data_IF_670326326201
#
_entry.id   IF_670326326201
#
_cell.length_a   1.000
_cell.length_b   1.000
_cell.length_c   1.000
_cell.angle_alpha   90.00
_cell.angle_beta   90.00
_cell.angle_gamma   90.00
#
_symmetry.space_group_name_H-M   'P 1'
#
loop_
_entity.id
_entity.type
_entity.pdbx_description
1 polymer ?
#
# COMPACT_ATOMS: atom_id res chain seq x y z
N UNK A 1 -18.49 -2.36 17.74
CA UNK A 1 -16.88 -2.01 16.27
C UNK A 1 -17.81 -1.40 15.80
N UNK A 2 -17.31 -0.17 15.27
CA UNK A 2 -17.66 0.55 14.10
C UNK A 2 -16.98 0.18 13.28
N UNK A 3 -17.87 -0.08 12.30
CA UNK A 3 -17.23 -0.63 10.96
C UNK A 3 -16.49 0.67 10.14
N UNK A 4 -15.69 0.60 9.39
CA UNK A 4 -15.02 1.26 8.40
C UNK A 4 -15.74 1.42 7.34
N UNK A 5 -15.55 2.84 6.88
CA UNK A 5 -16.28 3.73 5.43
C UNK A 5 -14.66 3.52 4.50
N UNK A 6 -14.96 3.68 3.37
CA UNK A 6 -14.15 3.66 2.22
C UNK A 6 -14.53 4.62 1.29
N UNK A 7 -13.79 5.76 1.09
CA UNK A 7 -14.30 6.47 -0.14
C UNK A 7 -12.96 6.92 -0.80
N UNK A 8 -12.70 7.30 -2.30
CA UNK A 8 -11.53 8.26 -2.93
C UNK A 8 -11.10 8.94 -2.57
N UNK A 9 -9.75 9.08 -2.42
CA UNK A 9 -8.42 10.73 -1.64
C UNK A 9 -9.31 11.68 -2.93
N UNK A 10 -9.24 12.99 -2.30
CA UNK A 10 -8.98 13.71 -2.87
C UNK A 10 -8.26 14.60 -2.58
N UNK A 11 -7.59 15.98 -3.15
CA UNK A 11 -6.55 16.89 -3.67
C UNK A 11 -6.51 17.35 -2.11
N UNK A 12 -7.60 17.34 -0.98
CA UNK A 12 -7.90 18.04 0.49
C UNK A 12 -7.38 16.97 1.30
N UNK A 13 -7.35 15.74 0.47
CA UNK A 13 -6.44 14.42 1.47
C UNK A 13 -5.28 14.55 1.82
N UNK A 14 -4.38 15.20 0.77
CA UNK A 14 -3.29 14.95 0.59
C UNK A 14 -2.31 15.24 1.70
N UNK A 15 -2.29 16.06 2.83
CA UNK A 15 -1.64 16.31 3.63
C UNK A 15 -1.79 15.42 4.64
N UNK A 16 -3.06 14.87 5.38
CA UNK A 16 -3.21 13.67 6.29
C UNK A 16 -2.81 12.29 5.54
N UNK A 17 -3.32 12.58 4.34
CA UNK A 17 -2.34 10.93 3.61
C UNK A 17 -1.15 11.06 4.00
N UNK A 18 -0.52 11.83 3.27
CA UNK A 18 1.14 11.93 3.83
C UNK A 18 1.33 11.67 5.24
N UNK A 19 1.17 12.34 5.90
CA UNK A 19 1.28 11.54 7.47
C UNK A 19 0.77 10.45 7.70
N UNK A 20 0.04 9.97 7.40
CA UNK A 20 -0.52 8.84 7.88
C UNK A 20 0.52 7.63 7.29
N UNK A 21 0.77 7.73 5.90
CA UNK A 21 1.89 7.08 5.35
C UNK A 21 3.53 6.90 5.81
N UNK A 22 3.62 7.97 6.11
CA UNK A 22 5.07 8.61 6.36
C UNK A 22 4.94 7.90 8.20
N UNK A 23 3.44 7.69 8.88
CA UNK A 23 3.97 7.07 10.04
C UNK A 23 3.47 5.78 10.09
N UNK A 24 3.64 4.90 8.93
CA UNK A 24 2.96 3.40 8.94
C UNK A 24 4.62 2.74 8.52
N UNK A 25 5.16 3.53 7.69
CA UNK A 25 6.26 3.17 6.87
C UNK A 25 7.85 3.60 7.13
N UNK A 26 7.68 4.65 8.14
CA UNK A 26 8.96 5.10 8.18
C UNK A 26 9.28 5.64 9.69
N UNK A 27 10.48 5.61 10.40
CA UNK A 27 10.33 6.37 11.92
C UNK A 27 10.22 5.60 12.70
N UNK A 28 10.45 5.88 14.01
CA UNK A 28 10.31 5.56 14.78
C UNK A 28 8.83 5.17 15.04
N UNK A 29 7.55 6.18 15.22
CA UNK A 29 6.07 6.00 14.92
C UNK A 29 5.74 4.34 14.08
N UNK A 30 6.39 4.37 12.95
CA UNK A 30 5.95 2.88 12.66
C UNK A 30 6.59 1.48 13.02
N UNK A 31 7.36 1.93 13.84
CA UNK A 31 7.79 0.53 14.53
C UNK A 31 6.72 0.11 15.79
N UNK A 32 6.07 1.22 15.80
CA UNK A 32 4.46 0.37 16.78
C UNK A 32 3.69 -0.53 16.01
N UNK A 33 3.59 -0.69 15.15
CA UNK A 33 3.10 -1.44 14.32
C UNK A 33 3.48 -3.04 14.32
N UNK A 34 2.73 -3.91 13.90
CA UNK A 34 3.61 -5.50 13.65
C UNK A 34 4.38 -5.33 12.80
N UNK A 35 4.59 -4.74 11.92
CA UNK A 35 5.58 -4.75 10.58
C UNK A 35 5.91 -3.14 9.80
N UNK A 36 6.85 -3.24 9.44
CA UNK A 36 7.15 -2.11 9.00
C UNK A 36 8.21 -1.93 8.34
N UNK A 37 9.01 -0.80 7.12
CA UNK A 37 10.13 -1.48 6.75
C UNK A 37 11.57 -0.61 7.66
N UNK A 38 11.33 0.03 8.68
CA UNK A 38 11.92 1.28 9.10
C UNK A 38 13.60 0.34 9.61
N UNK A 39 13.73 -0.46 9.44
CA UNK A 39 15.47 -1.18 9.52
C UNK A 39 15.24 -1.17 8.81
N UNK A 40 15.00 -1.54 7.30
CA UNK A 40 15.60 -1.53 5.67
C UNK A 40 15.70 0.04 5.21
N UNK A 41 14.65 0.35 5.39
CA UNK A 41 14.73 2.24 4.61
C UNK A 41 14.42 3.46 5.78
N UNK A 42 15.15 4.27 5.74
CA UNK A 42 15.23 5.63 6.71
C UNK A 42 14.69 6.21 5.44
N UNK A 43 14.46 7.73 5.67
CA UNK A 43 13.56 8.74 4.99
C UNK A 43 12.47 8.87 5.26
N UNK A 44 12.04 8.91 3.90
CA UNK A 44 10.33 9.11 3.64
C UNK A 44 10.22 7.71 2.33
N UNK A 45 8.96 7.93 2.98
CA UNK A 45 8.08 6.82 1.42
C UNK A 45 7.77 7.44 0.75
N UNK A 46 7.04 8.44 0.82
CA UNK A 46 6.41 9.01 -0.61
C UNK A 46 6.22 10.85 -0.42
N UNK A 47 6.15 11.70 -0.83
CA UNK A 47 5.68 12.73 -0.47
C UNK A 47 3.95 13.58 -1.18
N UNK A 48 3.79 14.52 -1.13
CA UNK A 48 2.75 15.36 -1.60
C UNK A 48 2.62 15.39 -2.97
N UNK A 49 4.34 15.94 -3.08
CA UNK A 49 3.62 15.46 -5.10
C UNK A 49 3.60 14.56 -5.79
N UNK A 50 3.74 13.54 -5.21
CA UNK A 50 3.87 12.29 -6.08
C UNK A 50 2.08 11.74 -5.47
N UNK A 51 1.74 12.05 -3.70
CA UNK A 51 0.38 11.54 -3.61
C UNK A 51 -0.33 12.46 -4.91
N UNK A 52 0.32 13.92 -5.18
CA UNK A 52 -1.15 15.01 -5.91
C UNK A 52 -1.03 14.33 -7.37
N UNK A 53 0.00 13.69 -7.96
CA UNK A 53 0.17 13.47 -9.31
C UNK A 53 -0.88 11.85 -9.42
N UNK A 54 -0.93 10.78 -8.66
CA UNK A 54 -1.59 9.41 -7.77
C UNK A 54 -3.00 10.30 -8.21
N UNK A 55 -3.27 11.15 -7.55
CA UNK A 55 -4.78 11.61 -7.54
C UNK A 55 -5.31 12.68 -9.01
N UNK A 56 -4.65 13.09 -9.72
CA UNK A 56 -4.71 13.17 -10.80
C UNK A 56 -4.91 11.94 -11.97
N UNK A 57 -4.60 11.52 -11.89
CA UNK A 57 -4.12 10.06 -13.05
C UNK A 57 -5.40 9.45 -13.10
N UNK A 58 -6.01 9.73 -13.84
CA UNK A 58 -7.65 8.27 -13.67
C UNK A 58 -7.58 6.98 -13.92
N UNK A 59 -6.08 6.43 -14.47
CA UNK A 59 -6.01 5.33 -13.81
C UNK A 59 -5.29 4.50 -12.82
N UNK A 60 -5.90 5.67 -11.70
CA UNK A 60 -5.21 5.29 -10.51
C UNK A 60 -6.07 6.37 -9.43
N UNK A 61 -6.25 4.96 -8.24
CA UNK A 61 -7.33 5.46 -7.28
C UNK A 61 -6.20 5.12 -6.05
N UNK A 62 -6.92 6.15 -5.16
CA UNK A 62 -6.12 5.89 -3.61
C UNK A 62 -7.33 6.00 -3.08
N UNK A 63 -7.96 4.66 -2.16
CA UNK A 63 -8.87 4.64 -1.29
C UNK A 63 -8.71 5.17 0.13
N UNK A 64 -9.94 5.56 0.75
CA UNK A 64 -9.02 6.14 2.38
C UNK A 64 -10.24 5.58 3.16
N UNK A 65 -9.50 4.57 4.17
CA UNK A 65 -10.56 3.85 5.31
C UNK A 65 -10.62 5.06 6.28
N UNK A 66 -11.78 5.06 6.86
CA UNK A 66 -12.35 6.26 8.11
C UNK A 66 -12.73 5.02 9.10
N UNK A 67 -12.59 5.47 10.05
CA UNK A 67 -13.25 5.40 11.53
C UNK A 67 -13.58 5.98 12.47
N UNK A 68 -14.96 6.47 12.33
CA UNK A 68 -15.69 7.70 13.23
C UNK A 68 -15.31 9.24 12.62
N UNK A 69 -15.00 9.43 11.24
CA UNK A 69 -14.63 10.48 10.86
C UNK A 69 -13.18 10.27 10.64
N UNK A 70 -12.34 9.49 11.23
CA UNK A 70 -11.01 9.91 11.23
C UNK A 70 -10.14 8.63 10.50
N UNK A 71 -9.43 9.34 9.78
CA UNK A 71 -8.30 8.57 8.56
C UNK A 71 -7.45 7.41 9.18
N UNK A 72 -7.86 6.26 8.99
CA UNK A 72 -7.17 5.34 9.80
C UNK A 72 -6.54 4.06 8.85
N UNK A 73 -6.40 4.51 7.87
CA UNK A 73 -6.02 3.43 6.50
C UNK A 73 -5.81 3.82 4.94
N UNK A 74 -5.26 3.37 4.48
CA UNK A 74 -5.58 3.59 2.44
C UNK A 74 -4.98 2.78 1.76
N UNK A 75 -5.12 2.72 0.49
CA UNK A 75 -4.54 1.43 -0.37
C UNK A 75 -4.74 2.53 -2.11
N UNK A 76 -3.84 2.20 -2.35
CA UNK A 76 -3.53 2.35 -4.09
C UNK A 76 -3.98 1.46 -5.13
N UNK A 77 -4.39 1.53 -5.92
CA UNK A 77 -5.48 0.55 -7.03
C UNK A 77 -4.86 1.22 -8.17
N UNK A 78 -3.94 0.57 -8.76
CA UNK A 78 -3.95 1.33 -10.48
C UNK A 78 -3.97 0.26 -11.66
N UNK A 79 -4.60 0.88 -12.63
CA UNK A 79 -4.79 -0.02 -13.79
C UNK A 79 -3.43 -0.40 -14.69
N UNK A 80 -3.21 -1.15 -14.87
CA UNK A 80 -1.88 -2.10 -15.41
C UNK A 80 -2.30 -2.04 -16.99
N UNK A 81 -3.64 -2.43 -17.74
CA UNK A 81 -4.32 -2.66 -18.64
C UNK A 81 -4.11 -4.22 -18.99
N UNK A 82 -5.17 -4.62 -20.02
CA UNK A 82 -4.84 -5.95 -20.10
C UNK A 82 -5.85 -7.05 -18.56
N UNK A 83 -6.54 -6.48 -18.00
CA UNK A 83 -7.30 -7.27 -17.11
C UNK A 83 -6.27 -7.51 -15.56
N UNK A 84 -5.01 -6.30 -15.86
CA UNK A 84 -4.53 -6.52 -14.45
C UNK A 84 -4.39 -5.34 -13.83
N UNK A 85 -4.66 -5.52 -12.33
CA UNK A 85 -4.16 -4.26 -11.45
C UNK A 85 -2.98 -4.15 -10.69
N UNK A 86 -2.86 -2.83 -10.22
CA UNK A 86 -1.89 -3.02 -8.91
C UNK A 86 -2.59 -2.81 -8.06
N UNK A 87 -2.28 -3.41 -6.66
CA UNK A 87 -1.93 -2.87 -5.47
C UNK A 87 -0.61 -1.97 -4.92
N UNK A 88 -1.33 -1.09 -4.14
CA UNK A 88 -0.13 -0.47 -3.68
C UNK A 88 -0.07 0.56 -2.76
N UNK A 89 0.69 0.78 -2.00
CA UNK A 89 0.91 2.03 -0.69
C UNK A 89 -0.50 1.70 0.31
N UNK A 90 -0.58 -0.06 0.47
CA UNK A 90 -1.40 -0.08 1.62
C UNK A 90 -0.88 -0.29 3.49
N UNK A 91 -1.57 1.11 3.78
CA UNK A 91 -1.53 1.59 4.89
C UNK A 91 -2.52 0.96 5.96
N UNK A 92 -1.71 1.21 7.48
CA UNK A 92 -3.03 1.18 8.00
C UNK A 92 -2.33 1.77 9.49
N UNK A 93 -2.74 2.63 10.25
CA UNK A 93 -2.22 3.71 11.71
C UNK A 93 -1.68 2.60 12.38
N UNK A 94 -0.35 2.79 12.41
CA UNK A 94 0.60 1.51 13.64
C UNK A 94 -0.46 1.28 14.89
N UNK A 95 -0.58 2.40 15.26
CA UNK A 95 -1.50 2.27 16.04
C UNK A 95 -2.74 1.60 16.65
N UNK A 96 -3.34 0.85 15.54
CA UNK A 96 -4.83 0.74 15.16
C UNK A 96 -4.77 -0.88 14.39
N UNK A 97 -3.94 -1.56 14.07
CA UNK A 97 -3.13 -2.22 13.55
C UNK A 97 -3.68 -3.72 14.00
N UNK A 98 -4.76 -3.60 15.00
CA UNK A 98 -4.80 -5.21 15.49
C UNK A 98 -6.76 -5.49 15.26
N UNK A 99 -7.00 -4.60 14.58
CA UNK A 99 -8.60 -4.66 14.41
C UNK A 99 -8.86 -5.25 12.93
N UNK A 100 -7.92 -5.44 12.02
CA UNK A 100 -8.24 -6.56 10.77
C UNK A 100 -8.57 -5.63 9.35
N UNK A 101 -8.36 -4.07 9.86
CA UNK A 101 -8.65 -2.92 9.11
C UNK A 101 -7.56 -3.41 7.50
N UNK A 102 -6.43 -4.06 7.42
CA UNK A 102 -5.55 -4.39 6.71
C UNK A 102 -6.02 -5.14 5.74
N UNK A 103 -6.60 -6.22 6.20
CA UNK A 103 -7.59 -7.43 5.23
C UNK A 103 -8.88 -6.75 4.83
N UNK A 104 -9.72 -5.95 4.96
CA UNK A 104 -10.60 -5.04 4.70
C UNK A 104 -10.20 -4.05 3.63
N UNK A 105 -8.97 -3.56 3.82
CA UNK A 105 -8.71 -2.46 2.77
C UNK A 105 -7.92 -3.22 1.79
N UNK A 106 -8.03 -4.34 1.71
CA UNK A 106 -7.06 -5.68 0.19
C UNK A 106 -8.46 -5.49 -0.33
N UNK A 107 -9.82 -5.64 0.46
CA UNK A 107 -10.91 -6.54 0.04
C UNK A 107 -11.72 -5.43 -0.21
N UNK A 108 -11.43 -3.81 -0.49
CA UNK A 108 -12.19 -2.93 -0.94
C UNK A 108 -11.28 -2.47 -1.83
N UNK A 109 -10.18 -2.89 -1.96
CA UNK A 109 -9.33 -2.57 -3.12
C UNK A 109 -9.35 -3.26 -4.16
N UNK A 110 -9.55 -5.00 -4.01
CA UNK A 110 -10.33 -5.77 -4.98
C UNK A 110 -11.73 -5.02 -5.89
N UNK A 111 -12.68 -5.07 -4.87
CA UNK A 111 -13.55 -5.02 -5.38
C UNK A 111 -13.67 -3.89 -6.18
N UNK A 112 -12.40 -2.54 -5.98
CA UNK A 112 -12.58 -1.23 -6.81
C UNK A 112 -12.05 -1.84 -8.04
N UNK A 113 -11.00 -2.87 -7.99
CA UNK A 113 -9.88 -2.95 -9.37
C UNK A 113 -11.29 -3.53 -9.98
N UNK A 114 -11.92 -4.46 -9.73
CA UNK A 114 -13.05 -5.07 -10.43
C UNK A 114 -14.41 -4.30 -10.98
N UNK A 115 -14.36 -3.22 -10.60
CA UNK A 115 -15.65 -2.51 -10.84
C UNK A 115 -15.25 -1.37 -11.66
N UNK A 116 -14.02 -0.51 -11.48
CA UNK A 116 -13.86 0.34 -12.01
C UNK A 116 -12.69 0.35 -13.12
N UNK A 117 -12.20 -0.45 -12.88
CA UNK A 117 -10.70 -1.46 -13.76
C UNK A 117 -10.99 -2.61 -14.79
N UNK A 118 -12.50 -3.11 -14.27
CA UNK A 118 -12.64 -4.62 -14.92
C UNK A 118 -11.19 -5.46 -14.71
N UNK A 119 -10.83 -5.37 -13.99
CA UNK A 119 -9.32 -6.00 -13.33
C UNK A 119 -9.78 -7.35 -13.13
N UNK A 120 -9.21 -8.65 -13.86
CA UNK A 120 -9.57 -10.24 -13.81
C UNK A 120 -7.97 -10.73 -12.61
N UNK A 121 -6.98 -9.72 -12.36
CA UNK A 121 -5.83 -10.49 -11.51
C UNK A 121 -5.40 -8.85 -10.88
N UNK A 122 -4.80 -9.09 -9.85
CA UNK A 122 -4.40 -8.05 -9.13
C UNK A 122 -2.36 -8.29 -8.96
N UNK A 123 -1.81 -7.91 -9.00
CA UNK A 123 -0.74 -7.56 -8.40
C UNK A 123 -0.20 -6.73 -7.42
N UNK A 124 0.98 -6.90 -6.81
CA UNK A 124 1.63 -6.14 -5.87
C UNK A 124 3.04 -6.30 -5.98
N UNK A 125 3.62 -5.24 -5.79
CA UNK A 125 5.60 -5.96 -5.50
C UNK A 125 5.64 -5.68 -3.55
N UNK A 126 6.82 -6.25 -2.64
CA UNK A 126 7.23 -6.46 -1.74
C UNK A 126 8.47 -6.65 -1.82
N UNK A 127 8.95 -5.68 -0.57
CA UNK A 127 10.27 -5.73 -0.42
C UNK A 127 10.90 -7.42 0.28
N UNK A 128 11.81 -7.87 -0.57
CA UNK A 128 11.61 -9.35 -0.16
C UNK A 128 12.27 -9.99 0.96
N UNK A 129 13.29 -9.08 2.00
CA UNK A 129 13.57 -8.81 3.19
C UNK A 129 12.01 -9.40 4.26
N UNK A 130 11.09 -8.46 3.78
CA UNK A 130 9.57 -8.93 4.40
C UNK A 130 9.14 -9.94 4.33
N UNK A 131 9.44 -11.09 5.14
CA UNK A 131 9.38 -12.24 5.14
C UNK A 131 7.32 -12.86 5.73
N UNK A 132 7.58 -11.52 6.98
CA UNK A 132 6.24 -11.94 7.64
C UNK A 132 4.88 -11.07 6.56
N UNK A 133 5.12 -10.02 6.17
CA UNK A 133 4.30 -9.53 5.01
C UNK A 133 4.39 -10.35 4.03
N UNK A 134 5.10 -10.60 3.56
CA UNK A 134 4.99 -12.03 2.25
C UNK A 134 4.03 -13.17 3.09
N UNK A 135 4.27 -13.51 3.96
CA UNK A 135 3.36 -14.77 4.94
C UNK A 135 2.04 -14.05 4.85
N UNK A 136 1.82 -12.82 5.72
CA UNK A 136 0.81 -12.49 5.62
C UNK A 136 -0.48 -11.70 4.28
N UNK A 137 0.27 -11.66 3.09
CA UNK A 137 -0.31 -11.40 1.85
C UNK A 137 -0.75 -12.96 1.23
N UNK A 138 -0.10 -13.79 1.34
CA UNK A 138 -0.11 -15.38 1.16
C UNK A 138 -1.65 -15.66 1.98
N UNK A 139 -2.06 -15.43 3.40
CA UNK A 139 -2.97 -15.85 3.51
C UNK A 139 -4.33 -14.95 3.09
N UNK A 140 -4.27 -13.68 2.22
CA UNK A 140 -4.50 -13.12 1.28
C UNK A 140 -5.30 -13.72 0.14
N UNK A 141 -4.51 -14.66 -0.25
CA UNK A 141 -4.32 -15.17 -1.73
C UNK A 141 -3.79 -15.32 -2.52
N UNK A 142 -2.48 -14.47 -2.28
CA UNK A 142 -1.58 -13.76 -3.00
C UNK A 142 -0.50 -14.88 -3.14
N UNK A 143 -0.12 -15.09 -4.25
CA UNK A 143 0.93 -15.98 -4.53
C UNK A 143 1.95 -15.40 -4.65
N UNK A 144 3.47 -15.88 -4.60
CA UNK A 144 5.04 -15.68 -5.47
C UNK A 144 5.07 -15.41 -6.97
N UNK A 145 5.02 -14.71 -7.43
CA UNK A 145 4.90 -15.17 -9.40
C UNK A 145 6.76 -15.85 -9.81
N UNK A 146 7.58 -15.78 -9.10
CA UNK A 146 8.84 -16.04 -9.01
C UNK A 146 9.90 -14.66 -10.11
N UNK A 147 9.02 -13.93 -10.27
CA UNK A 147 9.69 -12.33 -10.91
C UNK A 147 10.43 -11.24 -10.05
N UNK A 148 11.47 -10.50 -9.97
CA UNK A 148 11.90 -9.78 -9.07
C UNK A 148 11.72 -8.54 -10.36
N UNK A 149 11.42 -7.71 -9.10
CA UNK A 149 11.79 -6.01 -9.56
C UNK A 149 13.03 -5.21 -8.49
N UNK A 150 13.89 -4.29 -9.77
CA UNK A 150 14.57 -3.76 -9.11
C UNK A 150 14.34 -2.91 -7.99
N UNK A 151 14.75 -2.52 -7.09
CA UNK A 151 14.72 -1.31 -6.24
C UNK A 151 15.11 0.20 -6.36
N UNK A 152 14.23 1.05 -6.49
CA UNK A 152 15.25 2.41 -6.49
C UNK A 152 16.34 2.80 -5.70
N UNK A 153 17.51 2.28 -5.48
CA UNK A 153 18.61 2.18 -4.52
C UNK A 153 18.75 4.04 -4.11
N UNK A 154 18.97 4.18 -5.51
CA UNK A 154 19.61 6.01 -5.42
C UNK A 154 18.33 7.06 -5.40
N UNK A 155 17.18 6.82 -5.52
CA UNK A 155 16.13 7.86 -6.04
C UNK A 155 16.20 7.76 -4.18
N UNK A 156 16.00 8.91 -3.65
CA UNK A 156 15.08 9.43 -2.23
C UNK A 156 13.92 9.21 -2.02
N UNK A 157 13.03 9.82 -3.05
CA UNK A 157 11.73 9.58 -2.83
C UNK A 157 11.32 8.40 -2.30
N UNK A 158 11.78 7.30 -2.68
CA UNK A 158 11.56 6.05 -2.40
C UNK A 158 12.00 5.72 -0.82
N UNK A 159 12.95 6.55 -0.22
CA UNK A 159 13.73 6.18 1.33
C UNK A 159 14.70 6.15 0.88
N UNK A 160 15.48 6.10 2.10
CA UNK A 160 17.31 5.83 2.60
C UNK A 160 17.57 4.70 2.67
N UNK A 161 17.52 3.89 1.83
CA UNK A 161 18.14 2.85 1.75
C UNK A 161 19.34 2.43 3.08
N UNK A 162 18.98 1.23 4.32
CA UNK A 162 19.82 0.91 5.03
C UNK A 162 20.61 -0.04 4.70
N UNK A 163 20.37 -0.44 3.38
CA UNK A 163 21.42 -1.59 2.97
C UNK A 163 21.00 -1.72 1.33
N UNK A 164 21.76 -1.88 0.36
CA UNK A 164 22.17 -2.04 -0.34
C UNK A 164 21.50 -3.12 -1.30
N UNK A 165 21.14 -4.51 -0.37
CA UNK A 165 20.62 -5.43 -1.16
C UNK A 165 18.70 -5.76 -0.51
N UNK A 166 18.10 -4.65 -1.67
CA UNK A 166 17.00 -4.57 -1.60
C UNK A 166 16.31 -5.29 -3.45
N UNK A 167 15.14 -5.80 -3.25
CA UNK A 167 14.74 -6.14 -4.24
C UNK A 167 13.09 -5.99 -3.65
N UNK A 168 12.38 -6.11 -5.04
CA UNK A 168 11.30 -6.44 -4.64
C UNK A 168 10.79 -7.79 -5.15
N UNK A 169 9.85 -8.52 -4.40
CA UNK A 169 9.04 -10.07 -5.37
C UNK A 169 7.65 -9.39 -5.64
N UNK A 170 7.52 -10.24 -6.60
CA UNK A 170 6.29 -10.04 -7.13
C UNK A 170 4.95 -10.76 -6.80
N UNK A 171 3.80 -10.39 -6.03
CA UNK A 171 2.96 -11.59 -5.62
C UNK A 171 1.52 -10.89 -6.61
N UNK A 172 0.46 -11.81 -6.54
CA UNK A 172 -0.40 -11.93 -8.00
C UNK A 172 -1.45 -13.04 -7.69
N UNK A 173 -2.81 -12.53 -7.28
CA UNK A 173 -3.96 -12.88 -7.42
C UNK A 173 -4.56 -13.23 -7.76
N UNK A 174 -5.53 -14.25 -8.71
CA UNK A 174 -6.96 -13.87 -9.40
C UNK A 174 -8.01 -13.55 -8.95
N UNK A 175 -9.11 -12.83 -9.54
CA UNK A 175 -10.07 -11.45 -9.08
C UNK A 175 -11.39 -12.40 -9.21
N UNK A 176 -11.21 -13.38 -9.74
CA UNK A 176 -12.80 -14.20 -10.44
C UNK A 176 -13.77 -13.60 -10.65
#
# INVERSE_FOLDING_TARGET
MIAPTFRPATSSDVAALHRLVESAYRGDSAKAGWTHEADLLGGQRTDEAELLDILADASRVILLAEVDGVLTGCVQVADQGEGLAYLGLLTVDPTRQAGGLGRLLIAAAEAEARSRFPATRMEMTVIRQRSELIAWYERRGYALTGETRPFPLDDERFGLPQTRDLEFVVMEKALG
#
